data_IF_667844721003
#
_entry.id   IF_667844721003
#
_cell.length_a   1.000
_cell.length_b   1.000
_cell.length_c   1.000
_cell.angle_alpha   90.00
_cell.angle_beta   90.00
_cell.angle_gamma   90.00
#
_symmetry.space_group_name_H-M   'P 1'
#
loop_
_entity.id
_entity.type
_entity.pdbx_description
1 polymer ?
#
# COMPACT_ATOMS: atom_id res chain seq x y z
N UNK A 1 -25.96 -19.69 -14.80
CA UNK A 1 -24.57 -19.38 -13.68
C UNK A 1 -24.44 -18.04 -13.37
N UNK A 2 -25.22 -17.84 -12.51
CA UNK A 2 -25.30 -16.55 -11.67
C UNK A 2 -23.90 -15.84 -11.06
N UNK A 3 -23.63 -14.92 -11.77
CA UNK A 3 -22.43 -14.29 -11.12
C UNK A 3 -23.11 -13.41 -10.07
N UNK A 4 -23.04 -14.20 -8.72
CA UNK A 4 -23.20 -13.00 -7.49
C UNK A 4 -22.54 -11.76 -7.78
N UNK A 5 -23.41 -10.87 -8.29
CA UNK A 5 -22.16 -9.21 -8.81
C UNK A 5 -22.52 -9.21 -7.01
N UNK A 6 -21.35 -8.93 -6.37
CA UNK A 6 -21.26 -7.91 -5.22
C UNK A 6 -21.56 -6.80 -5.89
N UNK A 7 -22.19 -5.81 -5.00
CA UNK A 7 -22.67 -4.81 -4.81
C UNK A 7 -20.66 -4.16 -4.96
N UNK A 8 -20.64 -2.56 -5.42
CA UNK A 8 -19.18 -1.82 -5.20
C UNK A 8 -19.03 -1.90 -3.90
N UNK A 9 -19.95 -1.64 -2.67
CA UNK A 9 -19.98 -1.42 -1.36
C UNK A 9 -19.18 -2.48 -0.58
N UNK A 10 -19.88 -4.15 -0.96
CA UNK A 10 -19.36 -5.51 -0.68
C UNK A 10 -17.98 -5.19 -1.22
N UNK A 11 -17.34 -5.01 -2.22
CA UNK A 11 -16.26 -5.44 -2.37
C UNK A 11 -15.56 -4.49 -1.45
N UNK A 12 -15.46 -3.58 -1.18
CA UNK A 12 -15.37 -1.70 -1.10
C UNK A 12 -15.20 -2.43 0.70
N UNK A 13 -15.47 -3.10 1.03
CA UNK A 13 -15.70 -3.39 2.46
C UNK A 13 -14.88 -4.33 3.01
N UNK A 14 -14.98 -5.79 2.33
CA UNK A 14 -14.23 -7.10 1.63
C UNK A 14 -12.60 -6.39 2.08
N UNK A 15 -12.43 -5.22 0.68
CA UNK A 15 -11.00 -4.26 0.97
C UNK A 15 -10.61 -4.05 2.02
N UNK A 16 -11.68 -3.30 3.09
CA UNK A 16 -11.00 -2.39 4.47
C UNK A 16 -10.74 -3.87 5.13
N UNK A 17 -11.50 -4.48 5.39
CA UNK A 17 -11.01 -5.76 6.57
C UNK A 17 -9.72 -6.38 5.67
N UNK A 18 -9.21 -6.30 4.69
CA UNK A 18 -8.34 -7.20 4.82
C UNK A 18 -7.22 -6.23 5.79
N UNK A 19 -7.51 -4.89 5.05
CA UNK A 19 -6.07 -3.81 5.06
C UNK A 19 -6.20 -4.09 6.42
N UNK A 20 -7.12 -3.94 7.52
CA UNK A 20 -7.71 -3.77 9.20
C UNK A 20 -6.89 -5.56 9.34
N UNK A 21 -6.69 -6.24 9.20
CA UNK A 21 -5.83 -7.91 8.98
C UNK A 21 -4.73 -7.43 9.05
N UNK A 22 -4.58 -6.68 8.08
CA UNK A 22 -2.81 -6.51 7.54
C UNK A 22 -2.24 -5.51 8.70
N UNK A 23 -2.96 -4.41 9.18
CA UNK A 23 -2.53 -3.33 10.15
C UNK A 23 -2.40 -4.17 11.49
N UNK A 24 -3.34 -5.26 11.75
CA UNK A 24 -3.20 -5.79 13.04
C UNK A 24 -2.04 -6.86 13.46
N UNK A 25 -1.90 -7.29 12.16
CA UNK A 25 -0.68 -8.21 12.53
C UNK A 25 0.70 -7.69 12.16
N UNK A 26 1.03 -6.17 11.29
CA UNK A 26 2.44 -5.03 11.62
C UNK A 26 2.61 -4.92 12.95
N UNK A 27 1.12 -4.32 13.78
CA UNK A 27 1.00 -3.90 14.36
C UNK A 27 1.59 -4.73 15.91
N UNK A 28 1.28 -6.21 15.75
CA UNK A 28 2.01 -7.26 16.37
C UNK A 28 3.07 -7.90 16.02
N UNK A 29 3.72 -7.07 15.14
CA UNK A 29 5.26 -7.60 14.71
C UNK A 29 5.60 -9.06 14.38
N UNK A 30 4.44 -9.24 13.76
CA UNK A 30 3.85 -10.80 13.23
C UNK A 30 4.54 -10.48 11.55
N UNK A 31 4.03 -8.74 11.04
CA UNK A 31 4.44 -8.17 9.66
C UNK A 31 5.47 -7.20 9.84
N UNK A 32 6.11 -6.84 8.60
CA UNK A 32 7.08 -5.94 8.68
C UNK A 32 5.79 -4.71 7.56
N UNK A 33 6.40 -3.38 7.69
CA UNK A 33 6.07 -2.84 6.70
C UNK A 33 6.47 -3.10 5.56
N UNK A 34 6.00 -3.37 4.44
CA UNK A 34 6.83 -3.37 3.58
C UNK A 34 6.48 -2.03 2.58
N UNK A 35 8.01 -1.60 2.17
CA UNK A 35 7.58 -0.35 1.17
C UNK A 35 6.39 -0.53 0.22
N UNK A 36 6.07 1.10 -0.13
CA UNK A 36 5.11 0.72 -1.56
C UNK A 36 5.68 0.67 -2.65
N UNK A 37 5.50 0.02 -3.32
CA UNK A 37 6.28 -0.75 -4.80
C UNK A 37 5.59 0.39 -5.71
N UNK A 38 6.45 1.31 -5.82
CA UNK A 38 6.30 2.55 -7.05
C UNK A 38 6.47 1.76 -8.48
N UNK A 39 5.28 2.04 -9.25
CA UNK A 39 5.43 1.20 -10.79
C UNK A 39 6.91 2.42 -11.53
N UNK A 40 7.87 1.96 -11.98
CA UNK A 40 8.98 2.36 -12.53
C UNK A 40 8.32 3.74 -13.41
N UNK A 41 7.08 4.06 -14.07
CA UNK A 41 6.34 5.19 -14.18
C UNK A 41 5.79 6.28 -13.51
N UNK A 42 5.92 5.79 -12.38
CA UNK A 42 5.42 6.60 -11.58
C UNK A 42 6.26 8.07 -11.06
N UNK A 43 5.70 9.10 -11.03
CA UNK A 43 5.88 10.46 -10.60
C UNK A 43 7.08 10.89 -9.61
N UNK A 44 6.98 9.49 -8.55
CA UNK A 44 7.65 9.96 -7.54
C UNK A 44 8.83 8.36 -7.66
N UNK A 45 8.72 7.19 -8.80
CA UNK A 45 10.07 6.55 -8.37
C UNK A 45 11.30 6.81 -8.75
N UNK A 46 11.26 8.24 -9.26
CA UNK A 46 12.48 8.90 -9.70
C UNK A 46 13.29 9.65 -8.32
N UNK A 47 14.18 8.95 -7.60
CA UNK A 47 14.80 9.07 -6.51
C UNK A 47 16.07 10.24 -7.32
N UNK A 48 15.51 11.13 -7.81
CA UNK A 48 16.58 12.59 -7.94
C UNK A 48 16.71 13.23 -6.13
N UNK A 49 18.04 12.68 -6.10
CA UNK A 49 18.85 13.57 -5.02
C UNK A 49 18.88 15.02 -5.15
N UNK A 50 18.08 15.61 -4.90
CA UNK A 50 18.02 17.30 -4.97
C UNK A 50 18.99 17.75 -3.84
N UNK A 51 19.38 17.33 -3.12
CA UNK A 51 20.09 17.39 -1.99
C UNK A 51 21.25 17.24 -1.84
N UNK A 52 22.48 18.05 -1.92
CA UNK A 52 23.56 17.62 -1.93
C UNK A 52 23.90 18.84 -0.85
N UNK A 53 24.28 18.04 0.29
CA UNK A 53 24.76 18.68 1.43
C UNK A 53 26.11 18.70 1.84
N UNK A 54 27.09 19.46 1.84
CA UNK A 54 27.93 20.00 1.46
C UNK A 54 28.39 20.92 3.08
N UNK A 55 29.39 20.41 3.79
CA UNK A 55 29.91 21.25 4.66
C UNK A 55 31.20 21.21 4.44
N UNK A 56 31.13 22.95 4.62
CA UNK A 56 32.04 23.95 4.08
C UNK A 56 33.31 24.10 5.79
#
# INVERSE_FOLDING_TARGET
MWFLKMTPSEIKEAQHKRYDEKAAAIVRGEDGYKPAEKSRYSKSCKLSSKHIVSFS
#
